data_IF_590989518785
#
_entry.id   IF_590989518785
#
_cell.length_a   1.000
_cell.length_b   1.000
_cell.length_c   1.000
_cell.angle_alpha   90.00
_cell.angle_beta   90.00
_cell.angle_gamma   90.00
#
_symmetry.space_group_name_H-M   'P 1'
#
loop_
_entity.id
_entity.type
_entity.pdbx_description
1 polymer ?
#
# COMPACT_ATOMS: atom_id res chain seq x y z
N UNK A 1 7.93 -23.03 17.28
CA UNK A 1 8.27 -22.93 15.85
C UNK A 1 8.06 -21.52 14.98
N UNK A 2 8.50 -20.13 15.07
CA UNK A 2 8.77 -18.94 15.36
C UNK A 2 8.94 -18.08 13.94
N UNK A 3 9.97 -18.73 13.62
CA UNK A 3 10.90 -18.42 12.33
C UNK A 3 10.68 -18.40 11.19
N UNK A 4 10.04 -19.86 11.02
CA UNK A 4 10.43 -20.97 10.24
C UNK A 4 9.12 -21.53 9.42
N UNK A 5 8.05 -20.93 9.82
CA UNK A 5 6.92 -20.69 9.10
C UNK A 5 6.46 -20.10 7.95
N UNK A 6 6.49 -20.46 6.58
CA UNK A 6 6.53 -19.58 5.63
C UNK A 6 5.27 -19.00 5.73
N UNK A 7 4.14 -19.38 5.89
CA UNK A 7 2.38 -19.31 6.01
C UNK A 7 2.79 -17.51 6.72
N UNK A 8 3.39 -17.94 8.03
CA UNK A 8 3.27 -16.02 8.97
C UNK A 8 4.00 -15.21 7.99
N UNK A 9 5.11 -15.55 7.27
CA UNK A 9 6.38 -14.70 6.75
C UNK A 9 5.27 -13.76 5.44
N UNK A 10 4.69 -15.23 4.67
CA UNK A 10 3.39 -14.16 2.97
C UNK A 10 2.65 -13.50 3.75
N UNK A 11 1.94 -13.94 4.68
CA UNK A 11 0.53 -12.79 5.35
C UNK A 11 1.20 -11.47 5.78
N UNK A 12 2.48 -11.52 6.44
CA UNK A 12 2.80 -10.35 6.88
C UNK A 12 3.11 -9.50 5.72
N UNK A 13 3.69 -9.92 4.63
CA UNK A 13 4.17 -9.43 3.39
C UNK A 13 3.05 -9.02 2.60
N UNK A 14 2.20 -9.87 2.52
CA UNK A 14 0.82 -9.78 1.70
C UNK A 14 -0.20 -8.56 2.16
N UNK A 15 0.04 -8.73 3.19
CA UNK A 15 -1.15 -7.32 4.03
C UNK A 15 -0.09 -5.94 3.83
N UNK A 16 1.31 -5.94 3.79
CA UNK A 16 2.00 -4.32 3.76
C UNK A 16 2.02 -3.99 2.29
N UNK A 17 2.34 -5.27 1.62
CA UNK A 17 1.81 -5.16 -0.35
C UNK A 17 0.59 -4.35 -0.37
N UNK A 18 -0.70 -5.12 0.78
CA UNK A 18 -1.72 -4.45 0.05
C UNK A 18 -2.34 -3.12 0.04
N UNK A 19 -1.73 -2.60 1.59
CA UNK A 19 -1.46 -1.26 2.39
C UNK A 19 -1.32 -0.66 1.14
N UNK A 20 -0.17 -0.57 0.60
CA UNK A 20 0.67 0.39 -0.34
C UNK A 20 -0.08 -0.03 -2.03
N UNK A 21 -0.93 -0.68 -2.53
CA UNK A 21 -1.51 -1.17 -3.49
C UNK A 21 -2.91 0.33 -2.85
N UNK A 22 -3.42 -0.05 -1.73
CA UNK A 22 -4.52 0.91 -1.43
C UNK A 22 -3.90 2.51 -2.00
N UNK A 23 -2.65 2.73 -1.07
CA UNK A 23 -2.06 3.82 -1.86
C UNK A 23 -2.28 4.23 -3.05
N UNK A 24 -1.50 3.32 -4.13
CA UNK A 24 -1.43 3.46 -5.53
C UNK A 24 -2.56 3.37 -5.98
N UNK A 25 -3.80 2.93 -5.84
CA UNK A 25 -4.69 3.21 -6.25
C UNK A 25 -5.35 4.79 -6.03
N UNK A 26 -5.24 5.32 -4.74
CA UNK A 26 -5.65 6.70 -4.53
C UNK A 26 -4.75 7.46 -5.17
N UNK A 27 -3.67 7.09 -5.95
CA UNK A 27 -2.67 7.88 -6.16
C UNK A 27 -3.21 7.94 -7.82
N UNK A 28 -3.43 6.94 -8.25
CA UNK A 28 -4.03 6.93 -9.71
C UNK A 28 -5.53 7.43 -9.69
N UNK A 29 -5.98 7.76 -8.85
CA UNK A 29 -7.20 8.86 -8.86
C UNK A 29 -6.85 10.04 -8.78
N UNK A 30 -5.73 10.69 -7.47
CA UNK A 30 -5.14 11.98 -7.52
C UNK A 30 -4.41 12.25 -8.78
N UNK A 31 -3.68 11.28 -9.55
CA UNK A 31 -2.97 11.87 -10.45
C UNK A 31 -3.88 11.81 -11.88
N UNK A 32 -5.41 11.64 -12.25
CA UNK A 32 -6.25 11.68 -12.98
C UNK A 32 -6.94 12.88 -12.74
N UNK A 33 -7.14 13.47 -11.39
CA UNK A 33 -7.53 14.57 -11.30
C UNK A 33 -6.80 15.59 -11.72
N UNK A 34 -5.05 15.48 -11.33
CA UNK A 34 -4.45 16.83 -11.00
C UNK A 34 -3.63 16.59 -12.89
N UNK A 35 -3.96 15.68 -13.49
CA UNK A 35 -3.10 15.70 -14.79
C UNK A 35 -4.70 15.24 -16.14
N UNK A 36 -5.83 16.01 -16.00
CA UNK A 36 -6.68 15.67 -17.11
C UNK A 36 -6.28 15.63 -18.47
N UNK A 37 -5.42 16.25 -19.11
CA UNK A 37 -4.84 16.50 -20.15
C UNK A 37 -3.26 16.32 -21.01
N UNK A 38 -2.92 15.26 -20.74
CA UNK A 38 -2.07 14.25 -21.43
C UNK A 38 -3.08 13.61 -22.61
N UNK A 39 -3.12 14.54 -23.39
CA UNK A 39 -3.69 14.28 -24.78
C UNK A 39 -3.37 12.68 -25.18
N UNK A 40 -1.86 12.66 -25.35
CA UNK A 40 -1.76 11.39 -25.87
C UNK A 40 -0.41 9.96 -25.10
N UNK A 41 -1.25 9.79 -24.34
CA UNK A 41 -0.68 9.12 -23.45
C UNK A 41 -1.59 7.79 -23.08
N UNK A 42 -1.60 6.75 -23.55
CA UNK A 42 -2.10 5.31 -23.14
C UNK A 42 -3.17 5.46 -21.84
N UNK A 43 -4.02 5.96 -22.14
CA UNK A 43 -5.87 5.13 -21.33
C UNK A 43 -6.00 4.06 -20.90
N UNK A 44 -5.63 3.78 -19.83
CA UNK A 44 -6.36 2.37 -19.57
C UNK A 44 -8.02 1.86 -19.96
N UNK A 45 -8.13 1.23 -20.71
CA UNK A 45 -9.11 0.70 -21.16
C UNK A 45 -9.64 0.33 -20.25
N UNK A 46 -11.61 0.64 -19.45
CA UNK A 46 -12.47 0.91 -18.64
C UNK A 46 -12.30 1.89 -17.11
N UNK A 47 -11.15 2.62 -17.51
CA UNK A 47 -11.51 3.38 -16.83
C UNK A 47 -12.48 4.10 -16.52
N UNK A 48 -13.50 3.79 -15.10
CA UNK A 48 -13.26 4.00 -14.00
C UNK A 48 -13.49 2.95 -13.08
N UNK A 49 -13.66 1.39 -13.45
CA UNK A 49 -14.25 0.43 -13.28
C UNK A 49 -13.15 -0.33 -12.31
N UNK A 50 -11.58 -0.30 -12.75
CA UNK A 50 -10.54 -1.01 -12.83
C UNK A 50 -10.19 -0.37 -11.17
N UNK A 51 -9.95 0.91 -11.43
CA UNK A 51 -9.51 1.39 -9.65
C UNK A 51 -10.75 1.02 -8.60
N UNK A 52 -11.56 1.30 -8.91
CA UNK A 52 -13.00 1.30 -7.94
C UNK A 52 -13.13 0.13 -7.45
N UNK A 53 -12.94 -1.35 -8.32
CA UNK A 53 -13.07 -2.77 -8.13
C UNK A 53 -11.96 -3.08 -7.15
N UNK A 54 -10.60 -2.50 -7.58
CA UNK A 54 -9.25 -2.55 -7.27
C UNK A 54 -9.36 -2.07 -5.97
N UNK A 55 -9.55 -0.66 -5.16
CA UNK A 55 -9.86 -0.46 -3.80
C UNK A 55 -10.53 -1.08 -2.86
N UNK A 56 -12.03 -1.31 -3.77
CA UNK A 56 -12.93 -2.60 -3.16
C UNK A 56 -12.68 -4.03 -1.90
N UNK A 57 -11.84 -4.81 -3.63
CA UNK A 57 -10.77 -5.38 -3.38
C UNK A 57 -9.78 -5.54 -1.89
N UNK A 58 -8.87 -4.39 -2.51
CA UNK A 58 -7.63 -4.43 -1.27
C UNK A 58 -8.44 -3.59 0.04
N UNK A 59 -8.94 -2.93 -0.10
CA UNK A 59 -9.63 -3.04 1.43
C UNK A 59 -10.27 -4.31 2.02
N UNK A 60 -10.84 -5.29 1.53
CA UNK A 60 -11.72 -6.05 1.83
C UNK A 60 -10.37 -7.31 2.51
N UNK A 61 -9.68 -7.04 1.48
CA UNK A 61 -8.55 -8.19 1.63
C UNK A 61 -7.63 -7.73 3.71
N UNK A 62 -7.41 -6.13 3.22
CA UNK A 62 -6.55 -5.66 5.05
C UNK A 62 -7.67 -5.93 6.04
N UNK A 63 -9.04 -5.77 5.89
CA UNK A 63 -10.30 -5.85 6.41
C UNK A 63 -10.20 -7.71 6.88
N UNK A 64 -10.63 -8.12 5.80
CA UNK A 64 -10.26 -9.76 6.42
C UNK A 64 -9.33 -10.15 7.26
N UNK A 65 -7.76 -9.27 6.69
CA UNK A 65 -6.37 -9.91 7.20
C UNK A 65 -6.59 -9.28 9.04
N UNK A 66 -6.65 -8.34 9.10
CA UNK A 66 -7.15 -7.55 10.15
C UNK A 66 -8.20 -8.48 11.30
N UNK A 67 -8.86 -9.06 10.51
CA UNK A 67 -10.03 -9.94 11.57
C UNK A 67 -9.32 -11.32 11.87
N UNK A 68 -8.85 -12.18 10.96
CA UNK A 68 -8.29 -13.42 11.21
C UNK A 68 -6.84 -13.60 11.84
N UNK A 69 -5.81 -12.23 11.72
CA UNK A 69 -4.81 -12.70 12.56
C UNK A 69 -4.64 -11.26 12.90
N UNK A 70 -4.49 -10.79 14.20
CA UNK A 70 -4.61 -9.37 14.76
C UNK A 70 -2.86 -8.80 14.92
N UNK A 71 -2.01 -10.29 15.10
CA UNK A 71 -1.02 -9.71 16.08
C UNK A 71 -0.04 -9.80 14.54
N UNK A 72 -0.30 -10.58 13.51
CA UNK A 72 0.78 -10.07 12.06
C UNK A 72 0.58 -8.52 11.64
N UNK A 73 -1.11 -8.19 11.52
CA UNK A 73 -0.90 -6.99 11.07
C UNK A 73 -0.80 -5.75 12.35
N UNK A 74 -0.04 -6.02 13.18
CA UNK A 74 0.31 -5.04 14.30
C UNK A 74 1.56 -4.96 14.09
N UNK A 75 2.61 -6.23 13.72
CA UNK A 75 3.83 -6.35 13.33
C UNK A 75 3.97 -5.45 11.72
N UNK A 76 2.69 -5.78 10.86
CA UNK A 76 3.10 -4.72 9.60
C UNK A 76 2.35 -3.69 9.75
N UNK A 77 1.77 -2.70 10.65
CA UNK A 77 1.64 -1.88 11.16
C UNK A 77 2.92 -1.14 11.31
N UNK A 78 3.48 -1.89 12.62
CA UNK A 78 4.63 -1.33 12.94
C UNK A 78 5.67 -1.37 12.38
N UNK A 79 6.06 -2.03 11.29
CA UNK A 79 7.20 -1.60 9.81
C UNK A 79 6.97 -0.85 9.16
N UNK A 80 5.19 -0.62 8.98
CA UNK A 80 5.03 0.49 7.69
C UNK A 80 5.05 1.60 8.74
N UNK A 81 5.20 2.12 9.89
CA UNK A 81 5.29 2.78 10.93
C UNK A 81 6.35 3.49 11.34
N UNK A 82 7.27 2.50 11.27
CA UNK A 82 9.17 2.54 11.12
C UNK A 82 9.60 2.77 10.12
N UNK A 83 9.35 2.81 8.82
CA UNK A 83 9.51 3.50 7.43
C UNK A 83 9.30 5.41 7.30
N UNK A 84 8.49 5.75 9.01
CA UNK A 84 8.49 7.03 8.90
C UNK A 84 9.72 7.87 9.71
N UNK A 85 10.04 7.11 10.95
CA UNK A 85 10.67 7.48 11.19
C UNK A 85 11.97 7.69 10.86
N UNK A 86 12.31 6.60 10.23
CA UNK A 86 13.71 6.11 9.08
C UNK A 86 13.75 7.09 7.65
N UNK A 87 12.31 7.87 7.38
CA UNK A 87 12.18 8.54 6.17
C UNK A 87 12.92 9.91 7.06
N UNK A 88 12.40 10.53 7.75
CA UNK A 88 12.54 11.99 8.47
C UNK A 88 13.86 11.90 8.80
N UNK A 89 15.12 10.92 9.14
CA UNK A 89 16.17 10.95 9.74
C UNK A 89 17.02 10.95 8.41
N UNK A 90 16.75 10.31 7.28
CA UNK A 90 17.39 10.24 5.81
C UNK A 90 17.15 11.96 5.34
N UNK A 91 15.96 12.27 5.65
CA UNK A 91 15.40 13.66 4.68
C UNK A 91 16.42 14.90 5.70
N UNK A 92 16.10 14.51 6.45
CA UNK A 92 17.21 15.54 8.00
C UNK A 92 18.83 15.37 7.91
N UNK A 93 19.23 14.36 6.86
CA UNK A 93 21.00 14.72 6.40
C UNK A 93 20.92 15.01 5.05
N UNK A 94 19.51 14.97 4.22
CA UNK A 94 19.97 15.59 2.70
C UNK A 94 19.88 17.33 2.97
N UNK A 95 19.18 17.98 4.13
CA UNK A 95 18.59 19.36 4.13
C UNK A 95 20.12 20.17 4.60
N UNK A 96 20.74 19.39 5.31
CA UNK A 96 22.17 20.01 6.26
C UNK A 96 23.30 19.96 5.13
N UNK A 97 23.22 19.34 4.12
CA UNK A 97 24.09 19.28 3.30
C UNK A 97 23.79 20.39 2.30
#
# INVERSE_FOLDING_TARGET
MLVGDPDRLTDIAMFIIQVFYIFAFVAVFILRSRYPQSEKTYRVPLYPLIPVIAIIGAVYIVGSTLFNNPTDTMYALAITGAGIPVYVYLTKKTVND
#
